data_IF_405543082460
#
_entry.id   IF_405543082460
#
_cell.length_a   1.000
_cell.length_b   1.000
_cell.length_c   1.000
_cell.angle_alpha   90.00
_cell.angle_beta   90.00
_cell.angle_gamma   90.00
#
_symmetry.space_group_name_H-M   'P 1'
#
loop_
_entity.id
_entity.type
_entity.pdbx_description
1 polymer ?
#
# COMPACT_ATOMS: atom_id res chain seq x y z
N UNK A 1 -7.75 -20.06 14.45
CA UNK A 1 -6.33 -19.65 14.13
C UNK A 1 -6.51 -18.54 14.30
N UNK A 2 -5.43 -17.96 15.24
CA UNK A 2 -5.20 -15.87 15.42
C UNK A 2 -3.79 -15.85 14.94
N UNK A 3 -3.63 -16.09 13.74
CA UNK A 3 -2.39 -15.44 12.89
C UNK A 3 -1.56 -14.56 13.13
N UNK A 4 -2.12 -13.79 14.11
CA UNK A 4 -1.25 -12.15 13.72
C UNK A 4 -2.06 -11.48 15.00
N UNK A 5 -0.88 -10.73 15.63
CA UNK A 5 -1.16 -9.49 17.39
C UNK A 5 -0.10 -8.74 16.45
N UNK A 6 -0.85 -7.37 16.92
CA UNK A 6 -0.42 -5.96 16.75
C UNK A 6 0.49 -6.26 18.41
N UNK A 7 1.53 -5.48 17.98
CA UNK A 7 3.26 -4.97 18.72
C UNK A 7 3.47 -4.05 19.02
N UNK A 8 2.84 -3.20 19.71
CA UNK A 8 3.67 -2.01 19.70
C UNK A 8 5.05 -1.54 19.14
N UNK A 9 5.23 -0.49 18.38
CA UNK A 9 6.46 -0.63 17.69
C UNK A 9 6.92 -1.36 16.53
N UNK A 10 6.40 -2.45 16.40
CA UNK A 10 6.98 -3.84 16.00
C UNK A 10 6.15 -4.10 14.64
N UNK A 11 4.62 -4.13 14.63
CA UNK A 11 3.79 -4.76 13.87
C UNK A 11 2.64 -3.91 14.29
N UNK A 12 1.68 -3.20 13.05
CA UNK A 12 0.43 -2.58 12.99
C UNK A 12 -0.48 -3.44 12.02
N UNK A 13 -1.67 -3.59 12.17
CA UNK A 13 -2.75 -4.15 10.92
C UNK A 13 -4.30 -3.30 10.93
N UNK A 14 -4.41 -3.02 9.94
CA UNK A 14 -5.89 -2.47 9.88
C UNK A 14 -6.25 -1.97 8.43
N UNK A 15 -7.36 -1.05 8.29
CA UNK A 15 -8.16 -1.43 6.76
C UNK A 15 -8.29 0.46 6.73
N UNK A 16 -8.14 0.65 5.35
CA UNK A 16 -8.56 1.77 4.55
C UNK A 16 -8.55 1.90 3.61
N UNK A 17 -9.70 3.19 3.31
CA UNK A 17 -10.49 3.26 1.74
C UNK A 17 -9.56 3.97 0.92
N UNK A 18 -9.53 3.61 0.07
CA UNK A 18 -8.69 4.47 -1.04
C UNK A 18 -9.03 5.41 -1.25
N UNK A 19 -8.30 6.71 -1.70
CA UNK A 19 -8.59 7.90 -1.58
C UNK A 19 -9.01 8.31 -3.57
N UNK A 20 -8.62 7.20 -3.78
CA UNK A 20 -8.39 8.01 -5.80
C UNK A 20 -7.61 9.22 -5.47
N UNK A 21 -7.93 10.16 -6.04
CA UNK A 21 -7.37 11.80 -6.14
C UNK A 21 -6.58 11.63 -4.94
N UNK A 22 -7.62 11.72 -3.50
CA UNK A 22 -6.74 11.89 -2.29
C UNK A 22 -5.76 11.22 -1.94
N UNK A 23 -4.90 11.67 -1.21
CA UNK A 23 -4.11 10.96 -0.31
C UNK A 23 -4.68 10.35 0.83
N UNK A 24 -4.08 8.92 1.37
CA UNK A 24 -4.91 8.16 2.30
C UNK A 24 -3.61 8.44 3.23
N UNK A 25 -3.85 8.43 4.75
CA UNK A 25 -2.62 8.66 5.42
C UNK A 25 -2.89 7.47 6.73
N UNK A 26 -1.83 6.56 6.92
CA UNK A 26 -2.12 5.87 8.10
C UNK A 26 -1.25 5.83 9.23
N UNK A 27 -1.60 5.81 10.55
CA UNK A 27 -0.69 5.88 11.76
C UNK A 27 -0.56 4.60 11.83
N UNK A 28 0.92 3.83 12.03
CA UNK A 28 1.35 2.70 12.89
C UNK A 28 1.81 2.59 14.31
N UNK A 29 2.41 3.98 14.83
CA UNK A 29 3.20 4.13 15.91
C UNK A 29 4.50 3.98 15.59
N UNK A 30 5.18 3.68 14.53
CA UNK A 30 5.96 3.29 14.01
C UNK A 30 6.58 3.81 12.51
N UNK A 31 7.85 3.88 11.78
CA UNK A 31 7.99 3.96 10.93
C UNK A 31 8.43 2.55 9.80
N UNK A 32 7.19 2.45 9.38
CA UNK A 32 6.90 1.11 8.35
C UNK A 32 8.60 0.82 7.67
N UNK A 33 9.24 -0.30 7.62
CA UNK A 33 9.77 -1.14 6.47
C UNK A 33 9.59 -2.06 5.94
N UNK A 34 8.41 -2.55 6.27
CA UNK A 34 7.60 -3.49 4.82
C UNK A 34 6.23 -3.56 5.57
N UNK A 35 5.65 -3.15 4.28
CA UNK A 35 4.19 -2.97 4.41
C UNK A 35 3.86 -3.64 2.99
N UNK A 36 2.25 -4.66 3.34
CA UNK A 36 1.44 -5.52 2.42
C UNK A 36 -0.02 -5.56 2.44
N UNK A 37 -0.45 -5.41 1.27
CA UNK A 37 -1.57 -4.04 1.31
C UNK A 37 -2.35 -5.27 0.12
N UNK A 38 -3.76 -5.35 0.70
CA UNK A 38 -4.78 -6.00 -0.26
C UNK A 38 -5.92 -5.59 -0.31
N UNK A 39 -6.94 -5.20 -1.49
CA UNK A 39 -8.10 -4.49 -1.56
C UNK A 39 -9.17 -5.92 -1.23
N UNK A 40 -10.06 -5.45 -0.38
CA UNK A 40 -11.09 -6.78 0.15
C UNK A 40 -12.58 -6.28 -0.51
N UNK A 41 -12.73 -6.12 -1.09
CA UNK A 41 -13.61 -5.18 -1.37
C UNK A 41 -13.23 -4.94 -3.35
N UNK A 42 -14.39 -5.43 -4.64
CA UNK A 42 -13.73 -5.04 -5.68
C UNK A 42 -14.78 -4.08 -6.29
N UNK A 43 -15.14 -3.09 -5.86
CA UNK A 43 -15.91 -1.56 -5.74
C UNK A 43 -15.30 -0.98 -6.86
N UNK A 44 -13.67 -0.97 -6.74
CA UNK A 44 -12.93 0.22 -7.97
C UNK A 44 -12.23 -0.87 -9.13
N UNK A 45 -12.18 0.09 -9.94
CA UNK A 45 -11.65 -0.29 -11.46
C UNK A 45 -10.28 -1.20 -11.56
N UNK A 46 -9.52 -0.85 -10.43
CA UNK A 46 -8.63 -2.30 -10.15
C UNK A 46 -9.26 -3.96 -10.43
N UNK A 47 -8.76 -4.62 -11.41
CA UNK A 47 -9.55 -5.87 -11.70
C UNK A 47 -8.69 -6.79 -10.43
N UNK A 48 -8.97 -7.91 -10.58
CA UNK A 48 -8.35 -9.16 -9.05
C UNK A 48 -7.59 -8.26 -8.08
N UNK A 49 -7.77 -8.48 -6.91
CA UNK A 49 -7.00 -7.33 -5.61
C UNK A 49 -5.92 -8.14 -5.58
N UNK A 50 -4.89 -7.67 -6.52
CA UNK A 50 -3.51 -8.35 -6.42
C UNK A 50 -2.99 -8.52 -4.55
N UNK A 51 -2.45 -9.05 -4.11
CA UNK A 51 -1.29 -8.15 -2.94
C UNK A 51 0.03 -7.48 -3.50
N UNK A 52 -0.09 -6.13 -2.79
CA UNK A 52 0.65 -5.44 -3.06
C UNK A 52 1.91 -5.32 -1.77
N UNK A 53 2.80 -5.68 -2.04
CA UNK A 53 4.35 -6.06 -0.81
C UNK A 53 4.83 -4.74 -1.61
N UNK A 54 4.97 -3.76 -0.25
CA UNK A 54 6.38 -2.41 -0.43
C UNK A 54 7.30 -2.68 0.72
N UNK A 55 8.77 -2.20 0.35
CA UNK A 55 9.86 -2.48 1.22
C UNK A 55 10.90 -1.67 1.09
N UNK A 56 11.59 -1.21 2.51
CA UNK A 56 12.53 -0.21 2.11
C UNK A 56 13.62 -0.34 1.25
N UNK A 57 13.72 -1.81 1.32
CA UNK A 57 15.34 -2.02 0.05
C UNK A 57 14.90 -2.23 -1.08
N UNK A 58 13.50 -2.78 -1.55
CA UNK A 58 12.94 -2.53 -3.13
C UNK A 58 12.34 -0.87 -3.08
N UNK A 59 12.75 -0.12 -2.65
CA UNK A 59 12.34 1.31 -2.89
C UNK A 59 12.83 2.13 -3.68
N UNK A 60 12.32 2.30 -4.75
CA UNK A 60 12.61 2.96 -6.13
C UNK A 60 11.31 4.28 -5.92
N UNK A 61 11.80 5.63 -5.86
CA UNK A 61 10.92 6.65 -5.37
C UNK A 61 10.41 7.08 -6.65
N UNK A 62 9.52 7.71 -7.17
CA UNK A 62 8.89 8.57 -7.87
C UNK A 62 7.23 9.65 -7.50
N UNK A 63 6.91 10.28 -8.45
CA UNK A 63 5.99 11.35 -8.00
C UNK A 63 5.26 11.22 -8.11
N UNK A 64 3.80 11.69 -8.05
CA UNK A 64 2.11 11.50 -8.74
C UNK A 64 1.87 13.63 -7.79
N UNK A 65 1.21 13.36 -8.92
CA UNK A 65 0.15 14.80 -8.36
C UNK A 65 0.27 14.97 -7.02
N UNK A 66 -0.56 13.89 -6.14
CA UNK A 66 -0.32 13.78 -4.63
C UNK A 66 0.48 13.96 -4.12
N UNK A 67 1.89 13.03 -4.41
CA UNK A 67 3.12 12.85 -3.21
C UNK A 67 4.15 12.73 -3.60
N UNK A 68 4.99 11.86 -3.07
CA UNK A 68 6.11 11.24 -3.48
C UNK A 68 6.53 10.27 -2.43
N UNK A 69 6.53 8.74 -3.15
CA UNK A 69 6.57 7.31 -2.68
C UNK A 69 7.16 6.08 -3.56
N UNK A 70 7.11 5.06 -2.80
CA UNK A 70 7.52 3.78 -3.52
C UNK A 70 6.28 3.68 -4.65
N UNK A 71 7.22 3.52 -5.67
CA UNK A 71 6.49 2.94 -7.02
C UNK A 71 6.96 1.41 -7.29
N UNK A 72 7.36 0.89 -6.57
CA UNK A 72 7.47 -0.92 -6.37
C UNK A 72 7.16 -1.35 -5.46
N UNK A 73 6.12 -2.17 -6.22
CA UNK A 73 5.58 -3.40 -5.80
C UNK A 73 5.99 -5.35 -6.05
N UNK A 74 5.54 -6.03 -4.50
CA UNK A 74 6.16 -7.36 -5.04
C UNK A 74 4.86 -7.84 -5.12
N UNK A 75 4.24 -8.94 -6.34
CA UNK A 75 2.98 -9.31 -6.39
C UNK A 75 3.08 -10.84 -5.81
N UNK A 76 2.91 -11.06 -4.82
CA UNK A 76 3.08 -12.52 -4.59
C UNK A 76 2.28 -13.44 -5.14
N UNK A 77 0.81 -12.93 -5.99
CA UNK A 77 -0.11 -14.04 -5.87
C UNK A 77 -0.29 -13.88 -7.64
N UNK A 78 0.86 -13.89 -8.14
CA UNK A 78 0.94 -13.47 -9.76
C UNK A 78 2.29 -14.14 -10.59
N UNK A 79 2.37 -14.89 -11.37
CA UNK A 79 3.65 -14.80 -12.33
C UNK A 79 4.23 -14.25 -12.50
N UNK A 80 4.08 -12.37 -12.20
CA UNK A 80 4.65 -11.61 -13.27
C UNK A 80 4.96 -10.53 -11.61
N UNK A 81 5.99 -11.57 -10.64
CA UNK A 81 5.67 -10.78 -9.08
C UNK A 81 6.75 -9.55 -8.60
N UNK A 82 6.74 -9.02 -9.71
CA UNK A 82 7.09 -7.32 -9.68
C UNK A 82 6.76 -6.52 -10.74
N UNK A 83 5.93 -5.26 -10.44
CA UNK A 83 5.89 -4.20 -10.83
C UNK A 83 6.59 -3.36 -10.90
N UNK A 84 7.25 -2.35 -11.68
CA UNK A 84 8.19 -1.45 -11.43
C UNK A 84 7.33 -0.77 -12.54
N UNK A 85 5.50 -0.02 -12.00
CA UNK A 85 5.32 0.39 -13.03
C UNK A 85 4.25 2.12 -12.29
N UNK A 86 4.47 2.74 -12.67
CA UNK A 86 4.11 4.34 -12.88
C UNK A 86 2.57 4.46 -12.66
N UNK A 87 2.14 3.60 -13.35
CA UNK A 87 0.49 3.07 -13.38
C UNK A 87 0.05 2.99 -12.35
N UNK A 88 0.71 2.55 -11.14
CA UNK A 88 0.07 2.29 -9.55
C UNK A 88 0.17 2.99 -8.83
N UNK A 89 -0.53 3.35 -7.27
CA UNK A 89 0.09 4.42 -6.33
C UNK A 89 1.03 4.01 -5.68
N UNK A 90 1.41 5.12 -5.15
CA UNK A 90 2.90 5.00 -4.03
C UNK A 90 2.43 5.08 -2.75
N UNK A 91 3.24 4.45 -2.37
CA UNK A 91 3.66 4.32 -0.69
C UNK A 91 4.80 5.42 0.05
N UNK A 92 4.32 6.62 0.73
CA UNK A 92 5.63 6.70 1.04
C UNK A 92 5.52 6.66 2.74
N UNK A 93 6.49 6.54 2.86
CA UNK A 93 7.22 5.85 4.27
C UNK A 93 6.88 7.01 5.13
N UNK A 94 6.79 7.45 6.21
CA UNK A 94 6.36 8.60 7.22
C UNK A 94 7.21 7.77 8.49
N UNK A 95 7.54 8.90 9.92
CA UNK A 95 7.85 8.02 11.15
C UNK A 95 7.03 7.63 11.80
N UNK A 96 5.57 7.98 11.95
CA UNK A 96 5.22 7.02 12.43
C UNK A 96 3.58 6.12 11.68
N UNK A 97 3.82 6.28 10.33
CA UNK A 97 3.26 5.08 9.34
C UNK A 97 3.34 5.12 7.98
N UNK A 98 2.68 5.32 7.22
CA UNK A 98 2.43 5.75 5.95
C UNK A 98 1.62 6.40 5.06
N UNK A 99 1.58 7.44 3.90
CA UNK A 99 0.68 7.46 3.15
C UNK A 99 0.93 6.71 1.61
N UNK A 100 -0.35 6.58 1.22
CA UNK A 100 -0.98 6.07 -0.08
C UNK A 100 -1.46 7.52 -0.72
N UNK A 101 -0.71 7.12 -1.80
CA UNK A 101 -0.99 8.18 -2.56
C UNK A 101 -1.29 7.89 -4.52
N UNK A 102 -2.64 8.12 -4.94
CA UNK A 102 -2.75 7.83 -6.20
C UNK A 102 -1.57 8.13 -7.01
N UNK A 103 -1.69 7.00 -8.41
CA UNK A 103 -1.13 7.55 -9.52
C UNK A 103 -1.81 8.04 -10.76
N UNK A 104 -3.09 7.01 -10.86
CA UNK A 104 -3.92 7.16 -11.84
C UNK A 104 -4.77 5.91 -11.41
N UNK A 105 -6.02 6.11 -12.57
CA UNK A 105 -7.58 5.66 -12.54
C UNK A 105 -7.28 3.50 -12.29
N UNK A 106 -6.01 3.10 -12.21
CA UNK A 106 -5.93 1.82 -11.93
C UNK A 106 -5.11 1.18 -10.93
N UNK A 107 -5.58 2.14 -9.75
CA UNK A 107 -4.24 1.86 -8.30
C UNK A 107 -4.58 0.70 -7.73
N UNK A 108 -3.52 0.50 -7.52
CA UNK A 108 -3.05 -1.37 -6.70
C UNK A 108 -3.47 -1.30 -4.97
N UNK A 109 -3.11 -0.13 -4.55
CA UNK A 109 -3.32 0.37 -3.29
C UNK A 109 -4.21 1.41 -3.28
N UNK A 110 -4.62 2.29 -3.82
CA UNK A 110 -5.08 3.56 -3.86
C UNK A 110 -6.77 4.00 -4.21
N UNK A 111 -7.45 2.83 -5.05
CA UNK A 111 -8.35 2.93 -6.13
C UNK A 111 -9.65 3.48 -5.21
N UNK A 112 -9.98 4.49 -6.07
CA UNK A 112 -11.43 5.23 -5.30
C UNK A 112 -12.35 4.47 -4.60
N UNK A 113 -12.88 4.61 -3.45
CA UNK A 113 -13.94 3.37 -2.76
C UNK A 113 -13.90 2.36 -2.51
N UNK A 114 -12.44 2.06 -2.69
CA UNK A 114 -12.18 0.69 -2.40
C UNK A 114 -11.98 0.39 -1.24
N UNK A 115 -12.01 -0.93 -0.65
CA UNK A 115 -11.43 -1.02 0.64
C UNK A 115 -10.51 -1.71 0.87
N UNK A 116 -8.96 -1.57 1.48
CA UNK A 116 -7.82 -2.51 1.73
C UNK A 116 -7.97 -2.85 3.27
N UNK A 117 -7.10 -4.03 3.25
CA UNK A 117 -6.27 -4.19 4.44
C UNK A 117 -4.93 -4.45 4.18
N UNK A 118 -3.89 -3.77 5.55
CA UNK A 118 -3.09 -3.72 5.08
C UNK A 118 -2.60 -4.27 6.81
N UNK A 119 -1.14 -4.82 6.39
CA UNK A 119 0.29 -5.51 7.54
C UNK A 119 1.58 -4.54 7.69
N UNK A 120 1.57 -4.23 8.47
CA UNK A 120 2.95 -2.97 8.40
C UNK A 120 3.97 -3.75 9.41
N UNK A 121 5.05 -3.23 9.09
CA UNK A 121 6.26 -4.07 10.36
C UNK A 121 7.30 -2.72 10.21
N UNK A 122 7.86 -2.57 11.31
CA UNK A 122 9.20 -1.81 11.70
C UNK A 122 10.39 -2.03 11.17
#
# INVERSE_FOLDING_TARGET
MYAWKAVAGVSAFGSYTGGGAGTVTETTGFSPRFIMIKAIDSTGSAGDPDWAISDVFTQETATSTQGTGNKNFLRPNVSNGTLADSAYGLIEYTSTGFKVHSQNAWDLVSDSGTTYIYAAFA
#
